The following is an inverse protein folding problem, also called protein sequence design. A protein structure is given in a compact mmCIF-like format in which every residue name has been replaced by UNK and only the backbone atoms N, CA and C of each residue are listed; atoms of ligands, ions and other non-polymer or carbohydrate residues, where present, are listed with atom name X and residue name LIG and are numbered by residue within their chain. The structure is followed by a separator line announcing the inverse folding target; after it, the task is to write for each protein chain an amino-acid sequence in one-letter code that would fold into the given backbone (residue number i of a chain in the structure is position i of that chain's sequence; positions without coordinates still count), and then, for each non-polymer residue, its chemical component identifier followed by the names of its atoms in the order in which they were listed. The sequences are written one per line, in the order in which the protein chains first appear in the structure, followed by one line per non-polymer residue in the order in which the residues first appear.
data_IF_082944487315
#
_entry.id   IF_082944487315
#
_cell.length_a   1.000
_cell.length_b   1.000
_cell.length_c   1.000
_cell.angle_alpha   90.00
_cell.angle_beta   90.00
_cell.angle_gamma   90.00
#
_symmetry.space_group_name_H-M   'P 1'
#
loop_
_entity.id
_entity.type
_entity.pdbx_description
1 polymer ?
#
# COMPACT_ATOMS: atom_id res chain seq x y z
N UNK A 1 -9.10 9.63 -5.49
CA UNK A 1 -8.68 10.34 -3.90
C UNK A 1 -7.12 11.07 -4.00
N UNK A 2 -7.30 12.09 -3.13
CA UNK A 2 -6.50 12.72 -3.04
C UNK A 2 -5.78 12.72 -1.62
N UNK A 3 -4.51 12.94 -1.36
CA UNK A 3 -3.95 12.54 -0.76
C UNK A 3 -4.07 13.94 0.43
N UNK A 4 -3.81 13.72 1.96
CA UNK A 4 -3.20 15.00 2.96
C UNK A 4 -2.17 14.58 3.72
N UNK A 5 -1.40 13.46 3.49
CA UNK A 5 0.02 13.28 4.11
C UNK A 5 0.06 11.67 3.25
N UNK A 6 1.47 11.40 3.46
CA UNK A 6 1.92 10.48 3.39
C UNK A 6 3.16 10.04 4.19
N UNK A 7 2.83 8.67 5.21
CA UNK A 7 4.04 8.28 5.84
C UNK A 7 4.89 6.96 4.92
N UNK A 8 6.09 6.79 4.45
CA UNK A 8 6.67 5.64 4.91
C UNK A 8 7.88 5.42 5.95
N UNK A 9 7.82 3.77 6.86
CA UNK A 9 8.59 3.51 7.41
C UNK A 9 10.32 3.69 6.97
N UNK A 10 11.00 4.37 7.66
CA UNK A 10 12.22 3.95 7.14
C UNK A 10 13.15 3.43 8.19
N UNK A 11 12.54 2.54 9.28
CA UNK A 11 13.55 2.08 10.48
C UNK A 11 13.60 0.42 9.79
N UNK A 12 13.36 -0.12 8.24
CA UNK A 12 13.46 -1.41 8.02
C UNK A 12 14.40 -2.08 8.38
N UNK A 13 15.66 -1.50 9.19
CA UNK A 13 17.03 -2.53 9.88
C UNK A 13 16.88 -3.27 10.45
N UNK A 14 15.88 -2.65 11.43
CA UNK A 14 15.40 -3.26 12.59
C UNK A 14 14.39 -4.79 12.74
N UNK A 15 13.69 -4.55 12.12
CA UNK A 15 12.77 -5.32 12.47
C UNK A 15 12.18 -6.14 10.90
N UNK A 16 12.76 -5.66 9.53
CA UNK A 16 12.05 -6.10 8.32
C UNK A 16 10.78 -5.99 8.03
N UNK A 17 9.88 -5.01 8.33
CA UNK A 17 8.67 -4.08 8.39
C UNK A 17 8.66 -2.65 7.18
N UNK A 18 8.51 -3.20 6.02
CA UNK A 18 8.45 -2.06 5.27
C UNK A 18 6.35 -1.70 5.28
N UNK A 19 6.68 -0.33 5.64
CA UNK A 19 4.92 -0.23 5.62
C UNK A 19 4.85 1.82 5.36
N UNK A 20 3.89 1.73 4.23
CA UNK A 20 3.33 3.22 3.80
C UNK A 20 2.08 3.34 4.07
N UNK A 21 1.93 4.33 4.96
CA UNK A 21 0.86 4.89 5.04
C UNK A 21 0.26 6.58 4.59
N UNK A 22 -1.21 6.29 4.15
CA UNK A 22 -1.32 7.47 3.20
C UNK A 22 -2.43 7.72 3.78
N UNK A 23 -2.91 9.10 4.31
CA UNK A 23 -3.99 9.62 4.34
C UNK A 23 -4.65 10.62 3.38
N UNK A 24 -6.28 10.37 2.97
CA UNK A 24 -6.69 10.89 2.37
C UNK A 24 -7.57 12.00 2.40
N UNK A 25 -8.20 13.04 1.77
CA UNK A 25 -9.14 13.66 1.96
C UNK A 25 -10.62 13.32 1.77
N UNK A 26 -10.81 12.33 1.42
CA UNK A 26 -12.16 11.58 1.12
C UNK A 26 -12.58 10.48 2.24
N UNK A 27 -13.71 10.88 2.74
CA UNK A 27 -14.11 9.62 3.84
C UNK A 27 -15.89 9.18 3.13
N UNK A 28 -15.21 7.43 3.12
CA UNK A 28 -14.00 6.64 3.49
C UNK A 28 -13.19 6.24 2.26
N UNK A 29 -11.84 5.64 3.01
CA UNK A 29 -11.46 5.45 3.84
C UNK A 29 -10.25 6.70 4.67
N UNK A 30 -10.48 6.68 5.67
CA UNK A 30 -9.27 8.03 6.62
C UNK A 30 -8.29 8.05 5.62
N UNK A 31 -7.27 6.96 6.43
CA UNK A 31 -5.76 6.02 5.38
C UNK A 31 -5.79 5.02 5.17
N UNK A 32 -5.16 4.69 4.24
CA UNK A 32 -4.30 3.52 3.65
C UNK A 32 -3.09 3.34 3.93
N UNK A 33 -2.85 1.79 4.67
CA UNK A 33 -1.82 1.45 4.86
C UNK A 33 -1.62 -0.12 4.25
N UNK A 34 -0.18 0.12 3.20
CA UNK A 34 0.49 -1.23 2.90
C UNK A 34 1.61 -1.18 3.26
N UNK A 35 1.68 -2.44 4.28
CA UNK A 35 2.66 -3.41 4.62
C UNK A 35 3.11 -4.63 4.29
N UNK A 36 4.56 -4.75 4.39
CA UNK A 36 5.31 -6.26 3.99
C UNK A 36 5.81 -6.75 5.16
N UNK A 37 6.23 -7.40 5.60
CA UNK A 37 6.65 -8.00 6.91
C UNK A 37 7.58 -9.00 6.16
N UNK A 38 9.14 -8.75 5.65
CA UNK A 38 10.41 -10.00 5.50
C UNK A 38 10.53 -11.03 6.25
N UNK A 39 10.56 -10.84 7.51
CA UNK A 39 11.14 -11.61 8.70
C UNK A 39 9.99 -12.47 8.76
N UNK A 40 8.61 -11.89 9.00
CA UNK A 40 7.73 -12.67 9.86
C UNK A 40 6.42 -13.38 9.15
N UNK A 41 6.29 -12.64 8.04
CA UNK A 41 5.44 -12.89 7.27
C UNK A 41 5.49 -12.53 5.47
N UNK A 42 6.84 -13.09 5.16
CA UNK A 42 7.29 -12.87 3.66
C UNK A 42 6.35 -13.18 2.40
N UNK A 43 5.26 -14.30 2.80
CA UNK A 43 4.37 -14.52 1.61
C UNK A 43 3.19 -13.23 1.60
N UNK A 44 3.06 -12.36 2.41
CA UNK A 44 2.09 -11.48 2.19
C UNK A 44 2.10 -10.10 2.26
N UNK A 45 1.62 -9.63 1.60
CA UNK A 45 1.53 -7.82 1.85
C UNK A 45 0.23 -7.80 2.50
N UNK A 46 0.27 -6.86 4.02
CA UNK A 46 -0.81 -6.51 4.55
C UNK A 46 -1.73 -5.01 4.29
N UNK A 47 -2.32 -4.82 3.53
CA UNK A 47 -3.82 -3.87 3.26
C UNK A 47 -4.68 -3.43 4.55
N UNK A 48 -4.67 -2.21 5.09
CA UNK A 48 -5.57 -1.80 6.00
C UNK A 48 -6.36 -0.80 5.12
N UNK A 49 -7.47 -0.08 5.51
CA UNK A 49 -7.84 1.16 5.66
C UNK A 49 -9.16 1.21 6.80
N UNK A 50 -8.45 2.04 7.97
CA UNK A 50 -9.00 2.70 9.35
C UNK A 50 -8.55 1.85 10.29
N UNK A 51 -8.21 2.35 11.25
CA UNK A 51 -7.34 1.81 12.81
C UNK A 51 -7.67 -0.05 12.42
N UNK A 52 -7.29 -0.49 12.27
CA UNK A 52 -7.01 -2.37 11.99
C UNK A 52 -8.51 -2.64 11.49
N UNK A 53 -9.27 -2.09 11.04
CA UNK A 53 -10.57 -2.56 10.46
C UNK A 53 -10.53 -2.82 8.35
N UNK A 54 -11.26 -3.77 8.00
CA UNK A 54 -10.76 -3.86 6.62
C UNK A 54 -9.80 -4.30 6.18
N UNK A 55 -8.57 -4.78 7.53
CA UNK A 55 -7.09 -5.09 6.94
C UNK A 55 -7.29 -6.67 6.13
N UNK A 56 -6.92 -7.03 5.41
CA UNK A 56 -6.76 -7.78 4.52
C UNK A 56 -5.42 -8.32 3.87
N UNK A 57 -4.97 -9.55 3.70
CA UNK A 57 -3.37 -9.98 3.16
C UNK A 57 -4.04 -11.01 2.06
N UNK A 58 -3.09 -10.29 1.14
CA UNK A 58 -3.01 -10.64 -0.30
C UNK A 58 -1.35 -11.01 -0.65
N UNK A 59 -1.33 -12.12 -1.74
CA UNK A 59 0.04 -12.77 -1.63
C UNK A 59 0.82 -11.65 -2.69
N UNK A 60 0.08 -11.05 -3.45
CA UNK A 60 0.61 -10.30 -4.28
C UNK A 60 -0.29 -8.90 -4.72
N UNK A 61 0.15 -7.28 -5.57
CA UNK A 61 -0.54 -6.45 -5.21
C UNK A 61 0.47 -5.65 -6.27
N UNK A 62 -0.39 -5.21 -7.26
CA UNK A 62 0.10 -3.78 -8.78
C UNK A 62 0.07 -3.20 -7.86
N UNK A 63 1.57 -2.24 -8.20
CA UNK A 63 1.42 -0.48 -7.66
C UNK A 63 1.99 -0.19 -8.86
N UNK A 64 1.47 0.89 -9.45
CA UNK A 64 1.93 1.69 -10.59
C UNK A 64 2.21 3.77 -9.75
N UNK A 65 3.23 3.44 -9.80
CA UNK A 65 3.63 5.02 -9.56
C UNK A 65 3.92 5.82 -10.91
N UNK A 66 3.43 6.81 -10.62
CA UNK A 66 3.54 8.20 -12.39
C UNK A 66 3.85 9.43 -11.66
N UNK A 67 4.20 10.43 -11.91
CA UNK A 67 4.99 11.64 -11.57
C UNK A 67 3.18 12.72 -10.39
N UNK A 68 2.45 12.07 -10.66
CA UNK A 68 1.31 12.54 -9.72
C UNK A 68 0.20 11.89 -9.07
N UNK A 69 0.87 10.30 -9.26
CA UNK A 69 -0.45 9.32 -8.64
C UNK A 69 -0.11 8.07 -8.55
N UNK A 70 -0.28 7.66 -7.75
CA UNK A 70 -0.31 6.21 -6.91
C UNK A 70 -1.59 5.38 -7.50
N UNK A 71 -1.16 4.34 -8.16
CA UNK A 71 -2.63 3.04 -8.54
C UNK A 71 -2.15 1.64 -7.96
N UNK A 72 -3.31 1.79 -7.15
CA UNK A 72 -2.76 0.15 -6.17
C UNK A 72 -3.74 -0.59 -6.70
N UNK A 73 -3.24 -1.89 -6.82
CA UNK A 73 -4.49 -2.76 -7.64
C UNK A 73 -4.76 -4.19 -6.73
N UNK A 74 -5.11 -5.19 -6.40
CA UNK A 74 -5.67 -6.26 -5.67
C UNK A 74 -4.63 -6.92 -7.09
N UNK A 75 -4.22 -8.07 -6.99
CA UNK A 75 -3.65 -9.21 -7.74
C UNK A 75 -5.08 -10.22 -7.93
N UNK A 76 -5.16 -10.88 -9.30
CA UNK A 76 -5.88 -11.65 -9.56
C UNK A 76 -5.97 -12.87 -8.73
N UNK A 77 -5.89 -13.18 -8.10
CA UNK A 77 -5.33 -14.46 -7.04
C UNK A 77 -6.43 -14.28 -5.88
N UNK A 78 -6.66 -12.82 -5.39
CA UNK A 78 -7.75 -12.58 -3.98
C UNK A 78 -9.22 -12.56 -4.44
N UNK A 79 -10.08 -12.77 -3.89
CA UNK A 79 -11.52 -12.26 -4.02
C UNK A 79 -11.77 -10.75 -3.13
N UNK A 80 -10.81 -10.44 -2.78
CA UNK A 80 -10.57 -9.26 -1.84
C UNK A 80 -11.11 -7.58 -2.41
N UNK A 81 -11.73 -6.98 -2.03
CA UNK A 81 -12.26 -5.52 -2.61
C UNK A 81 -11.84 -4.38 -1.94
N UNK A 82 -12.10 -3.40 -2.08
CA UNK A 82 -11.58 -2.50 -1.23
C UNK A 82 -12.71 -2.01 -0.79
N UNK A 83 -13.55 -1.75 0.51
CA UNK A 83 -14.78 -1.72 1.03
C UNK A 83 -15.35 -0.75 0.74
N UNK A 84 -15.02 0.32 0.45
CA UNK A 84 -15.44 1.73 0.31
C UNK A 84 -15.85 1.91 -1.18
N UNK A 85 -14.97 1.61 -2.55
CA UNK A 85 -15.43 1.97 -3.66
C UNK A 85 -16.31 -0.31 -4.22
N UNK A 86 -16.12 -0.89 -3.52
CA UNK A 86 -16.03 -2.27 -3.97
C UNK A 86 -15.41 -2.64 -5.48
N UNK A 87 -14.16 -1.75 -5.67
CA UNK A 87 -13.27 -2.08 -6.52
C UNK A 87 -12.19 -2.75 -6.21
N UNK A 88 -11.33 -3.67 -7.30
CA UNK A 88 -10.32 -4.12 -6.90
C UNK A 88 -9.13 -3.16 -6.84
N UNK A 89 -9.52 -1.73 -7.81
CA UNK A 89 -8.12 -1.06 -7.65
C UNK A 89 -8.54 0.71 -7.14
N UNK A 90 -7.85 0.96 -6.89
CA UNK A 90 -7.61 2.65 -6.30
C UNK A 90 -6.55 3.37 -7.09
N UNK A 91 -6.68 4.92 -7.59
CA UNK A 91 -6.15 5.74 -7.35
C UNK A 91 -5.91 6.76 -6.12
N UNK A 92 -5.19 7.17 -6.00
CA UNK A 92 -4.52 8.30 -5.38
C UNK A 92 -3.65 9.26 -5.98
N UNK A 93 -3.80 10.60 -5.91
CA UNK A 93 -3.02 11.78 -6.44
C UNK A 93 -2.21 12.33 -5.04
N UNK A 94 -1.26 12.07 -5.54
CA UNK A 94 0.01 12.57 -5.07
C UNK A 94 0.79 13.94 -5.39
N UNK A 95 1.61 14.71 -3.95
CA UNK A 95 2.06 15.60 -4.88
C UNK A 95 3.87 14.93 -4.74
N UNK A 96 4.99 15.45 -5.54
CA UNK A 96 5.99 15.32 -6.06
C UNK A 96 7.10 14.92 -4.69
N UNK A 97 6.82 15.79 -3.36
CA UNK A 97 7.13 15.33 -2.66
C UNK A 97 6.85 14.11 -1.35
N UNK A 98 5.67 13.88 -1.56
CA UNK A 98 4.77 12.46 -0.63
C UNK A 98 5.62 11.01 -1.82
N UNK A 99 5.73 11.65 -3.04
CA UNK A 99 5.87 10.56 -4.06
C UNK A 99 7.96 10.05 -3.80
N UNK A 100 8.53 11.34 -4.02
CA UNK A 100 10.00 10.58 -2.89
C UNK A 100 9.88 10.35 -1.77
N UNK A 101 8.81 10.79 -0.51
CA UNK A 101 8.88 10.09 0.24
C UNK A 101 8.32 8.59 0.58
N UNK A 102 7.73 8.43 -0.44
CA UNK A 102 7.13 6.80 -0.31
C UNK A 102 7.91 5.83 -1.05
N UNK A 103 8.54 6.56 -2.59
CA UNK A 103 9.16 5.86 -3.48
C UNK A 103 10.36 4.46 -3.01
N UNK A 104 10.81 4.45 -2.07
CA UNK A 104 11.95 3.46 -1.71
C UNK A 104 11.26 2.30 -1.04
N UNK A 105 10.26 2.57 -0.55
CA UNK A 105 9.46 1.40 0.60
C UNK A 105 8.43 0.97 -0.62
N UNK A 106 7.86 1.69 -1.05
CA UNK A 106 7.19 1.71 -2.43
C UNK A 106 7.39 0.12 -3.28
N UNK A 107 9.12 1.19 -3.82
CA UNK A 107 9.66 0.11 -4.82
C UNK A 107 10.20 -1.34 -4.04
N UNK A 108 10.15 -1.55 -2.89
CA UNK A 108 10.64 -2.64 -1.73
C UNK A 108 9.67 -3.65 -1.85
N UNK A 109 8.41 -3.05 -1.55
CA UNK A 109 7.47 -3.73 -1.75
C UNK A 109 6.74 -4.08 -2.54
N UNK A 110 6.83 -3.76 -3.92
CA UNK A 110 6.90 -3.95 -5.21
C UNK A 110 7.58 -4.89 -5.65
N UNK A 111 8.19 -5.39 -5.68
CA UNK A 111 9.84 -6.52 -5.74
C UNK A 111 9.57 -7.51 -5.14
N UNK A 112 8.86 -7.64 -3.96
CA UNK A 112 8.69 -9.16 -3.12
C UNK A 112 7.44 -9.18 -3.38
N UNK A 113 6.16 -8.52 -3.81
CA UNK A 113 5.27 -8.98 -4.34
C UNK A 113 5.43 -9.90 -5.80
N UNK A 114 6.23 -9.98 -6.52
CA UNK A 114 6.56 -10.41 -7.57
C UNK A 114 7.18 -11.90 -7.62
N UNK A 115 7.85 -12.26 -6.56
CA UNK A 115 8.78 -13.27 -6.84
C UNK A 115 8.26 -14.81 -6.05
N UNK A 116 6.91 -14.84 -5.62
CA UNK A 116 6.25 -15.91 -5.18
C UNK A 116 5.72 -16.77 -6.41
N UNK A 117 5.97 -16.83 -7.40
CA UNK A 117 5.32 -17.75 -8.73
C UNK A 117 5.80 -18.27 -8.78
#
# INVERSE_FOLDING_TARGET
MKTTHVKADKEFEDDGLYCITIWVEEFPPRYISISYDEIEEPESIYIEAEDQKYGFKVPSIDLTLNDSSLKIGLGNDTAYHFHWTNQRCITITLTAEEIEEIKPTLHHIQQKSGQNS
#
